data_IF_498695048454
#
_entry.id   IF_498695048454
#
_cell.length_a   1.000
_cell.length_b   1.000
_cell.length_c   1.000
_cell.angle_alpha   90.00
_cell.angle_beta   90.00
_cell.angle_gamma   90.00
#
_symmetry.space_group_name_H-M   'P 1'
#
loop_
_entity.id
_entity.type
_entity.pdbx_description
1 polymer ?
#
# COMPACT_ATOMS: atom_id res chain seq x y z
N UNK A 1 -38.95 -35.42 11.46
CA UNK A 1 -39.43 -34.73 10.48
C UNK A 1 -39.84 -33.21 11.24
N UNK A 2 -39.47 -32.34 10.70
CA UNK A 2 -38.21 -31.84 9.76
C UNK A 2 -37.47 -30.80 10.07
N UNK A 3 -36.38 -29.95 10.09
CA UNK A 3 -35.40 -28.87 10.67
C UNK A 3 -35.69 -28.03 9.25
N UNK A 4 -36.47 -27.21 9.32
CA UNK A 4 -36.59 -25.93 8.56
C UNK A 4 -36.88 -24.10 8.84
N UNK A 5 -35.76 -24.11 9.03
CA UNK A 5 -35.87 -22.66 9.81
C UNK A 5 -34.45 -22.49 9.93
N UNK A 6 -33.66 -22.32 8.70
CA UNK A 6 -32.06 -21.83 8.41
C UNK A 6 -31.69 -21.17 7.38
N UNK A 7 -32.71 -20.79 6.62
CA UNK A 7 -33.00 -20.89 4.66
C UNK A 7 -32.35 -19.13 4.84
N UNK A 8 -33.12 -18.26 5.64
CA UNK A 8 -33.36 -17.02 5.44
C UNK A 8 -32.10 -15.83 5.73
N UNK A 9 -30.78 -16.59 5.34
CA UNK A 9 -29.63 -15.52 6.05
C UNK A 9 -28.85 -14.34 4.65
N UNK A 10 -29.65 -15.15 3.86
CA UNK A 10 -29.07 -14.36 1.98
C UNK A 10 -30.19 -13.44 0.94
N UNK A 11 -31.40 -13.49 2.08
CA UNK A 11 -32.36 -12.72 1.56
C UNK A 11 -33.00 -11.18 1.08
N UNK A 12 -31.44 -9.89 1.57
CA UNK A 12 -32.38 -9.46 1.28
C UNK A 12 -31.06 -8.64 0.12
N UNK A 13 -31.38 -7.81 -0.69
CA UNK A 13 -30.43 -7.19 -2.05
C UNK A 13 -29.10 -6.64 -1.69
N UNK A 14 -29.25 -6.08 -0.50
CA UNK A 14 -28.28 -5.16 0.45
C UNK A 14 -27.11 -6.37 0.77
N UNK A 15 -27.33 -7.46 1.71
CA UNK A 15 -26.90 -8.42 1.64
C UNK A 15 -25.82 -8.90 0.67
N UNK A 16 -26.33 -9.31 -0.40
CA UNK A 16 -25.97 -9.94 -1.88
C UNK A 16 -25.19 -8.89 -2.33
N UNK A 17 -25.12 -7.70 -2.27
CA UNK A 17 -24.72 -6.46 -2.92
C UNK A 17 -23.14 -6.01 -2.61
N UNK A 18 -23.77 -6.67 -0.93
CA UNK A 18 -22.22 -6.44 0.18
C UNK A 18 -21.40 -7.28 -0.39
N UNK A 19 -22.04 -8.59 -0.33
CA UNK A 19 -21.14 -9.98 -0.55
C UNK A 19 -20.07 -9.73 -2.50
N UNK A 20 -21.05 -8.95 -3.18
CA UNK A 20 -20.34 -9.17 -4.73
C UNK A 20 -19.46 -7.93 -4.46
N UNK A 21 -19.30 -6.91 -3.19
CA UNK A 21 -18.07 -5.79 -3.44
C UNK A 21 -17.30 -6.42 -2.96
N UNK A 22 -17.39 -7.15 -1.32
CA UNK A 22 -16.17 -7.89 -0.97
C UNK A 22 -15.13 -8.97 -1.75
N UNK A 23 -16.32 -9.62 -2.63
CA UNK A 23 -15.36 -10.44 -4.10
C UNK A 23 -15.07 -10.04 -4.87
N UNK A 24 -15.82 -8.28 -5.66
CA UNK A 24 -14.63 -8.01 -6.04
C UNK A 24 -13.33 -7.27 -5.94
N UNK A 25 -13.54 -6.54 -4.48
CA UNK A 25 -12.32 -6.20 -3.92
C UNK A 25 -11.06 -7.07 -3.38
N UNK A 26 -11.20 -8.53 -3.27
CA UNK A 26 -10.71 -9.84 -2.88
C UNK A 26 -9.88 -9.97 -4.15
N UNK A 27 -10.63 -10.01 -5.70
CA UNK A 27 -10.45 -10.60 -6.64
C UNK A 27 -9.09 -8.83 -7.39
N UNK A 28 -9.62 -7.85 -7.16
CA UNK A 28 -8.90 -6.64 -7.12
C UNK A 28 -8.16 -6.68 -7.12
N UNK A 29 -7.43 -6.64 -5.12
CA UNK A 29 -6.76 -6.70 -4.43
C UNK A 29 -5.61 -8.06 -5.36
N UNK A 30 -6.13 -9.44 -5.44
CA UNK A 30 -5.11 -10.10 -6.21
C UNK A 30 -4.72 -9.78 -7.71
N UNK A 31 -5.32 -9.19 -8.32
CA UNK A 31 -4.64 -8.91 -9.26
C UNK A 31 -3.95 -7.70 -9.51
N UNK A 32 -3.56 -6.76 -8.44
CA UNK A 32 -2.99 -5.53 -8.13
C UNK A 32 -1.92 -6.09 -7.23
N UNK A 33 -1.55 -7.28 -6.48
CA UNK A 33 -0.68 -7.07 -5.94
C UNK A 33 0.42 -7.62 -6.68
N UNK A 34 0.63 -8.52 -7.95
CA UNK A 34 1.31 -8.66 -8.98
C UNK A 34 2.30 -7.30 -9.17
N UNK A 35 1.42 -6.14 -10.02
CA UNK A 35 1.61 -5.18 -10.29
C UNK A 35 2.58 -4.27 -9.16
N UNK A 36 2.04 -4.01 -8.09
CA UNK A 36 2.87 -3.50 -6.47
C UNK A 36 4.18 -4.16 -6.58
N UNK A 37 4.00 -5.72 -6.37
CA UNK A 37 5.41 -6.52 -5.97
C UNK A 37 6.50 -5.83 -7.28
N UNK A 38 6.23 -6.02 -8.32
CA UNK A 38 6.80 -5.55 -9.72
C UNK A 38 7.44 -3.98 -9.68
N UNK A 39 6.15 -3.29 -9.16
CA UNK A 39 6.67 -2.25 -9.55
C UNK A 39 7.79 -1.45 -7.68
N UNK A 40 7.46 -1.70 -6.72
CA UNK A 40 8.28 -2.05 -5.64
C UNK A 40 9.16 -2.71 -5.80
N UNK A 41 9.66 -3.47 -6.26
CA UNK A 41 10.73 -4.40 -6.89
C UNK A 41 11.49 -3.27 -7.76
N UNK A 42 11.44 -2.79 -8.58
CA UNK A 42 12.05 -1.79 -9.37
C UNK A 42 12.26 -0.43 -8.52
N UNK A 43 11.68 -0.05 -7.84
CA UNK A 43 11.84 1.21 -6.68
C UNK A 43 12.89 0.08 -5.79
N UNK A 44 13.07 -0.76 -5.13
CA UNK A 44 14.00 -1.51 -4.31
C UNK A 44 15.68 -1.30 -4.96
N UNK A 45 15.56 -1.88 -6.18
CA UNK A 45 16.49 -2.04 -7.31
C UNK A 45 16.96 -0.51 -6.77
N UNK A 46 16.74 0.72 -7.40
CA UNK A 46 17.01 1.43 -8.25
C UNK A 46 17.62 3.05 -6.62
N UNK A 47 16.71 2.27 -5.75
CA UNK A 47 17.28 2.38 -4.67
C UNK A 47 19.00 2.47 -4.17
N UNK A 48 19.14 0.90 -4.57
CA UNK A 48 19.76 0.35 -4.18
C UNK A 48 20.06 -0.54 -3.08
N UNK A 49 21.00 -1.32 -2.45
CA UNK A 49 21.37 -1.62 -1.52
C UNK A 49 21.58 -0.85 0.09
N UNK A 50 21.17 -2.01 1.68
CA UNK A 50 21.47 -1.45 2.78
C UNK A 50 22.39 -2.02 3.23
N UNK A 51 23.29 -1.83 4.22
CA UNK A 51 24.22 -2.02 5.09
C UNK A 51 23.80 -3.72 5.75
N UNK A 52 22.36 -3.67 5.85
CA UNK A 52 22.18 -4.97 6.36
C UNK A 52 22.03 -5.35 7.87
N UNK A 53 23.07 -4.46 8.38
CA UNK A 53 23.49 -4.48 9.98
C UNK A 53 23.03 -3.65 10.35
N UNK A 54 22.22 -2.90 10.20
CA UNK A 54 21.32 -1.21 10.62
C UNK A 54 20.28 -1.60 11.29
N UNK A 55 20.01 -1.21 11.92
CA UNK A 55 18.40 -0.87 12.98
C UNK A 55 18.27 0.98 12.45
N UNK A 56 16.66 0.88 12.74
CA UNK A 56 15.92 2.22 12.31
C UNK A 56 16.71 2.86 13.74
N UNK A 57 16.28 2.46 14.50
CA UNK A 57 16.75 3.48 15.25
C UNK A 57 18.34 4.04 15.60
N UNK A 58 19.33 2.98 15.07
CA UNK A 58 20.63 3.41 14.71
C UNK A 58 20.28 4.64 13.63
N UNK A 59 19.33 4.81 12.74
CA UNK A 59 20.03 5.17 11.67
C UNK A 59 19.25 6.47 11.91
N UNK A 60 18.41 6.64 13.35
CA UNK A 60 18.21 8.19 13.57
C UNK A 60 19.40 9.16 14.53
N UNK A 61 20.23 7.90 15.20
CA UNK A 61 21.38 8.85 16.09
C UNK A 61 22.90 8.88 15.14
N UNK A 62 23.54 9.68 15.77
CA UNK A 62 25.21 10.13 15.06
C UNK A 62 26.56 9.31 16.19
N UNK A 63 26.80 8.49 15.15
CA UNK A 63 27.28 8.98 13.65
C UNK A 63 26.28 7.58 12.66
N UNK A 64 25.81 8.62 11.28
CA UNK A 64 24.92 7.24 10.74
C UNK A 64 25.72 6.32 9.63
N UNK A 65 25.06 5.43 9.65
CA UNK A 65 25.64 4.18 8.40
C UNK A 65 25.00 5.32 7.02
N UNK A 66 26.33 5.87 6.29
CA UNK A 66 26.27 6.17 5.24
C UNK A 66 25.26 5.84 4.37
N UNK A 67 25.65 4.05 4.04
CA UNK A 67 25.09 3.23 3.39
C UNK A 67 23.42 3.20 3.08
N UNK A 68 23.09 3.13 4.87
CA UNK A 68 21.47 2.97 4.89
C UNK A 68 20.85 4.12 5.35
N UNK A 69 21.85 5.47 5.19
CA UNK A 69 21.43 7.18 5.10
C UNK A 69 20.95 7.36 3.05
N UNK A 70 21.47 7.00 2.35
CA UNK A 70 21.74 6.70 0.68
C UNK A 70 20.02 6.10 0.86
N UNK A 71 19.76 4.77 1.30
CA UNK A 71 18.27 3.77 1.21
C UNK A 71 17.60 4.92 1.80
N UNK A 72 17.70 5.06 2.76
CA UNK A 72 16.29 6.21 3.40
C UNK A 72 16.34 7.80 2.61
N UNK A 73 17.29 8.46 2.04
CA UNK A 73 16.88 9.18 1.27
C UNK A 73 15.76 8.98 -0.38
N UNK A 74 16.38 7.03 -0.43
CA UNK A 74 16.19 6.91 -1.72
C UNK A 74 13.91 6.58 -1.47
N UNK A 75 13.98 6.24 -0.40
CA UNK A 75 12.62 5.82 0.65
C UNK A 75 12.10 7.19 0.27
N UNK A 76 12.40 8.35 0.88
CA UNK A 76 12.68 9.57 0.84
C UNK A 76 12.14 10.41 -0.34
N UNK A 77 12.84 9.99 -1.54
CA UNK A 77 12.11 10.76 -2.89
C UNK A 77 11.33 10.09 -3.49
N UNK A 78 10.66 8.37 -3.32
CA UNK A 78 9.90 8.38 -3.68
C UNK A 78 8.45 8.57 -3.20
N UNK A 79 8.87 8.94 -2.14
CA UNK A 79 7.12 8.96 -0.90
C UNK A 79 6.49 10.51 -1.52
N UNK A 80 5.43 10.00 -1.38
CA UNK A 80 4.45 11.62 -1.85
C UNK A 80 4.34 12.38 -0.85
N UNK A 81 3.66 11.91 0.31
CA UNK A 81 2.49 12.64 1.87
C UNK A 81 3.50 12.04 2.95
N UNK A 82 3.62 13.42 3.62
CA UNK A 82 3.92 12.78 4.83
C UNK A 82 4.74 12.22 5.73
N UNK A 83 5.88 11.57 4.50
CA UNK A 83 6.95 10.72 4.75
C UNK A 83 7.00 9.03 5.03
N UNK A 84 7.70 8.89 5.04
CA UNK A 84 8.28 7.48 4.72
C UNK A 84 7.32 6.71 6.51
N UNK A 85 6.83 5.85 6.18
CA UNK A 85 6.35 5.12 8.02
C UNK A 85 7.55 4.30 8.64
N UNK A 86 8.57 5.06 9.08
CA UNK A 86 9.60 3.82 9.66
C UNK A 86 9.77 2.82 10.98
N UNK A 87 8.27 2.85 11.74
CA UNK A 87 8.02 1.92 12.41
C UNK A 87 7.14 0.61 11.75
N UNK A 88 6.98 0.54 10.49
CA UNK A 88 6.50 -0.47 9.72
C UNK A 88 7.90 -1.50 9.20
N UNK A 89 8.80 -0.84 9.40
CA UNK A 89 10.03 -1.49 8.73
C UNK A 89 10.53 -1.65 9.09
N UNK A 90 11.87 -3.01 9.03
CA UNK A 90 13.30 -3.33 9.93
C UNK A 90 14.39 -3.34 8.46
N UNK A 91 15.61 -2.07 8.86
CA UNK A 91 16.84 -1.75 8.18
C UNK A 91 17.20 -2.84 8.05
N UNK A 92 17.31 -3.90 8.58
CA UNK A 92 18.26 -5.21 8.46
C UNK A 92 17.69 -5.83 6.89
N UNK A 93 16.50 -5.68 7.01
CA UNK A 93 15.64 -6.41 5.31
C UNK A 93 16.03 -5.63 4.28
N UNK A 94 16.17 -4.33 4.67
CA UNK A 94 16.11 -3.44 3.03
C UNK A 94 16.88 -3.61 2.19
N UNK A 95 18.32 -4.92 2.54
CA UNK A 95 19.20 -5.06 1.50
C UNK A 95 18.20 -6.31 0.46
N UNK A 96 17.39 -6.84 1.18
CA UNK A 96 17.38 -8.28 0.60
C UNK A 96 15.83 -8.60 0.27
N UNK A 97 14.81 -7.81 1.05
CA UNK A 97 13.32 -7.94 1.01
C UNK A 97 12.79 -6.31 1.11
N UNK A 98 12.19 -6.45 -0.46
CA UNK A 98 11.32 -5.28 -1.12
C UNK A 98 10.62 -4.84 -0.05
N UNK A 99 9.85 -5.72 0.12
CA UNK A 99 8.29 -5.79 0.87
C UNK A 99 8.77 -4.42 2.40
N UNK A 100 9.80 -4.70 2.82
CA UNK A 100 10.21 -3.71 3.84
C UNK A 100 10.38 -2.30 3.27
N UNK A 101 10.68 -2.14 2.30
CA UNK A 101 10.61 -0.76 1.32
C UNK A 101 9.24 -0.42 1.18
N UNK A 102 8.44 -1.77 0.54
CA UNK A 102 6.61 -1.07 0.53
C UNK A 102 6.11 -0.60 2.06
N UNK A 103 6.66 -1.40 2.95
CA UNK A 103 6.09 -0.72 4.60
C UNK A 103 6.58 0.25 4.50
N UNK A 104 7.02 1.44 3.73
CA UNK A 104 7.76 2.33 4.32
C UNK A 104 5.92 3.44 3.72
N UNK A 105 5.09 3.21 2.74
CA UNK A 105 4.50 3.51 2.25
C UNK A 105 3.00 3.48 2.67
N UNK A 106 2.72 2.61 3.75
CA UNK A 106 1.97 2.45 4.44
C UNK A 106 1.24 3.61 5.87
N UNK A 107 0.10 3.43 6.27
CA UNK A 107 -0.13 4.16 6.81
C UNK A 107 0.45 3.88 8.21
N UNK A 108 1.27 4.96 9.40
CA UNK A 108 1.71 4.58 10.27
C UNK A 108 1.88 3.82 11.37
N UNK A 109 0.57 2.80 11.30
CA UNK A 109 0.46 1.88 12.19
C UNK A 109 -1.01 0.32 11.55
N UNK A 110 -0.29 -0.41 12.33
CA UNK A 110 -0.93 -1.65 11.64
C UNK A 110 -0.43 -2.67 10.66
N UNK A 111 0.78 -2.30 10.39
CA UNK A 111 0.94 -2.68 9.23
C UNK A 111 3.24 -3.38 9.99
N UNK A 112 3.16 -3.28 11.16
CA UNK A 112 4.69 -3.42 11.26
C UNK A 112 4.62 -5.20 11.03
N UNK A 113 3.44 -6.05 11.54
CA UNK A 113 3.60 -7.25 11.77
C UNK A 113 3.14 -7.91 10.44
N UNK A 114 2.78 -7.20 9.26
CA UNK A 114 2.10 -8.14 8.28
C UNK A 114 3.63 -8.66 6.80
N UNK A 115 3.44 -9.57 6.80
CA UNK A 115 4.62 -9.82 6.08
C UNK A 115 5.16 -10.15 4.65
N UNK A 116 3.83 -10.02 4.44
CA UNK A 116 4.17 -10.16 2.60
C UNK A 116 2.61 -9.28 2.23
N UNK A 117 2.65 -8.67 0.85
CA UNK A 117 1.77 -8.12 0.17
C UNK A 117 0.34 -9.07 -0.53
N UNK A 118 0.60 -9.78 0.34
CA UNK A 118 -0.74 -10.96 -0.01
C UNK A 118 -1.82 -10.93 0.93
N UNK A 119 -0.67 -11.20 2.34
CA UNK A 119 -1.22 -11.11 3.48
C UNK A 119 -1.58 -9.66 3.77
N UNK A 120 -1.53 -8.59 3.29
CA UNK A 120 -1.68 -7.10 4.13
C UNK A 120 -3.64 -6.73 3.31
N UNK A 121 -4.08 -5.79 3.83
CA UNK A 121 -5.51 -5.69 2.95
C UNK A 121 -5.45 -4.80 2.00
N UNK A 122 -6.59 -4.48 1.25
CA UNK A 122 -7.23 -4.20 0.15
C UNK A 122 -6.32 -2.32 0.70
N UNK A 123 -6.71 -2.07 1.59
CA UNK A 123 -6.18 -0.62 2.25
C UNK A 123 -4.74 -0.41 1.90
N UNK A 124 -4.13 -1.91 2.64
CA UNK A 124 -2.40 -1.66 2.27
C UNK A 124 -2.00 -1.06 1.07
N UNK A 125 -3.01 -1.89 0.06
CA UNK A 125 -2.35 -2.20 -1.71
C UNK A 125 -2.54 -0.75 -2.43
N UNK A 126 -3.75 -0.03 -1.81
CA UNK A 126 -4.23 1.53 -2.04
C UNK A 126 -3.14 2.29 -1.46
N UNK A 127 -2.63 2.40 -0.19
CA UNK A 127 -1.69 3.41 0.37
C UNK A 127 -0.43 3.11 -0.07
N UNK A 128 0.15 2.19 -0.55
CA UNK A 128 1.47 1.66 -1.33
C UNK A 128 1.82 2.52 -2.65
N UNK A 129 0.13 2.35 -3.53
CA UNK A 129 0.28 2.97 -4.87
C UNK A 129 -0.31 4.52 -4.92
N UNK A 130 -0.47 5.14 -3.11
CA UNK A 130 -0.97 6.56 -3.06
C UNK A 130 0.43 7.25 -2.93
N UNK A 131 1.15 6.51 -1.93
CA UNK A 131 2.11 7.33 -1.63
C UNK A 131 3.52 6.99 -2.10
N UNK A 132 3.69 6.18 -3.04
CA UNK A 132 4.58 5.33 -3.56
C UNK A 132 5.00 6.34 -5.09
N UNK A 133 5.39 7.26 -5.89
CA UNK A 133 5.67 8.50 -6.47
C UNK A 133 5.78 7.67 -8.16
N UNK A 134 6.39 6.11 -7.89
CA UNK A 134 6.28 5.57 -9.27
C UNK A 134 4.77 4.70 -9.59
N UNK A 135 4.28 4.47 -8.96
CA UNK A 135 2.92 4.33 -9.81
C UNK A 135 2.18 5.31 -10.14
N UNK A 136 2.42 6.68 -9.64
CA UNK A 136 1.48 7.68 -10.43
C UNK A 136 2.12 7.98 -12.03
N UNK A 137 3.76 7.82 -12.16
CA UNK A 137 4.37 7.95 -13.64
C UNK A 137 3.78 6.66 -14.16
N UNK A 138 3.79 5.60 -13.76
CA UNK A 138 3.04 4.63 -14.56
C UNK A 138 1.53 4.57 -15.17
N UNK A 139 0.66 4.51 -13.95
CA UNK A 139 -0.88 5.26 -14.47
C UNK A 139 -1.62 6.68 -14.55
N UNK A 140 -0.82 7.66 -14.51
CA UNK A 140 -0.92 8.89 -14.64
C UNK A 140 -0.02 9.75 -15.12
N UNK A 141 1.17 9.66 -16.17
CA UNK A 141 2.39 10.23 -16.39
C UNK A 141 2.24 11.51 -16.77
N UNK A 142 0.85 11.96 -16.56
CA UNK A 142 0.39 13.54 -16.69
C UNK A 142 0.65 14.57 -15.43
N UNK A 143 0.68 14.30 -14.25
CA UNK A 143 0.85 14.14 -13.03
C UNK A 143 2.39 14.75 -12.64
N UNK A 144 3.15 14.42 -13.52
CA UNK A 144 4.66 15.21 -13.62
C UNK A 144 4.72 16.23 -14.44
N UNK A 145 3.93 17.06 -15.23
CA UNK A 145 3.79 18.38 -16.15
C UNK A 145 3.03 19.08 -15.33
N UNK A 146 3.96 20.25 -15.40
CA UNK A 146 3.28 21.81 -14.63
C UNK A 146 1.68 22.05 -14.69
N UNK A 147 1.00 21.23 -15.66
CA UNK A 147 -0.60 21.50 -15.82
C UNK A 147 -1.33 20.92 -14.75
N UNK A 148 -2.33 21.15 -14.88
CA UNK A 148 -3.60 21.04 -13.59
C UNK A 148 -3.48 19.73 -13.83
N UNK A 149 -3.68 18.22 -12.83
CA UNK A 149 -4.07 17.21 -12.78
C UNK A 149 -4.85 16.90 -13.32
N UNK A 150 -4.82 15.66 -14.73
CA UNK A 150 -5.43 15.28 -15.31
C UNK A 150 -6.82 14.87 -14.97
N UNK A 151 -8.82 15.61 -14.86
CA UNK A 151 -9.62 15.05 -14.40
C UNK A 151 -10.08 12.96 -14.60
N UNK A 152 -9.22 13.19 -15.96
CA UNK A 152 -9.51 11.62 -16.51
C UNK A 152 -8.72 10.26 -15.81
N UNK A 153 -7.43 10.73 -14.71
CA UNK A 153 -6.66 10.07 -14.02
C UNK A 153 -7.13 8.69 -13.66
N UNK A 154 -7.23 6.96 -14.30
CA UNK A 154 -7.88 6.29 -13.31
C UNK A 154 -7.76 5.76 -12.22
N UNK A 155 -6.33 6.27 -11.46
CA UNK A 155 -6.09 6.05 -10.28
C UNK A 155 -6.74 7.09 -9.36
N UNK A 156 -6.94 8.40 -9.53
CA UNK A 156 -7.63 9.71 -8.93
C UNK A 156 -8.90 8.62 -8.67
N UNK A 157 -9.45 8.51 -9.87
CA UNK A 157 -11.33 7.97 -10.10
C UNK A 157 -11.72 6.93 -9.00
N UNK A 158 -10.45 5.69 -9.23
CA UNK A 158 -10.43 4.25 -8.51
C UNK A 158 -10.15 4.69 -6.76
N UNK A 159 -9.60 5.64 -6.15
CA UNK A 159 -9.28 6.10 -5.00
C UNK A 159 -10.07 6.50 -4.95
N UNK A 160 -10.64 7.84 -4.78
CA UNK A 160 -12.06 8.59 -4.75
C UNK A 160 -12.94 7.84 -4.80
N UNK A 161 -13.16 6.70 -5.57
CA UNK A 161 -14.42 5.43 -5.35
C UNK A 161 -14.54 4.67 -4.40
N UNK A 162 -12.90 4.24 -3.86
CA UNK A 162 -12.44 3.56 -2.77
C UNK A 162 -12.79 4.08 -1.62
N UNK A 163 -12.01 4.98 -1.40
CA UNK A 163 -11.85 5.62 -0.29
C UNK A 163 -13.32 6.38 0.24
N UNK A 164 -14.02 7.14 -0.99
CA UNK A 164 -15.57 7.41 -0.66
C UNK A 164 -16.53 6.12 -0.34
N UNK A 165 -16.44 4.69 -0.74
CA UNK A 165 -17.04 3.29 -0.58
C UNK A 165 -16.56 3.23 0.92
N UNK A 166 -14.89 3.16 1.14
CA UNK A 166 -14.81 2.96 2.45
C UNK A 166 -15.47 4.00 3.60
N UNK A 167 -15.39 5.18 3.72
CA UNK A 167 -15.99 5.85 4.57
C UNK A 167 -17.47 5.99 4.80
N UNK A 168 -18.16 5.17 3.85
CA UNK A 168 -19.29 5.07 3.75
C UNK A 168 -19.77 3.50 4.67
N UNK A 169 -18.70 2.57 4.48
CA UNK A 169 -18.33 1.76 5.64
C UNK A 169 -17.80 1.65 6.96
N UNK A 170 -17.16 2.17 7.38
CA UNK A 170 -17.08 2.68 8.70
C UNK A 170 -17.92 3.46 9.45
N UNK A 171 -18.89 3.92 9.02
CA UNK A 171 -20.31 4.91 9.51
C UNK A 171 -21.03 4.25 9.87
N UNK A 172 -21.26 2.91 9.33
CA UNK A 172 -22.00 2.04 9.72
C UNK A 172 -22.03 1.46 11.46
N UNK A 173 -21.26 1.85 12.23
CA UNK A 173 -20.57 1.27 13.56
C UNK A 173 -21.72 2.15 14.78
#
# INVERSE_FOLDING_TARGET
>A
MTMAANTKIFADEETNNWFKACIALSVTKEGLTQFIENTIKKVHAAIGSSCGQCSIEKLMQSPKCQTCDKVKLGIESFHRFNGPSWKNTKAQGWKSNWWQIAKCYLPPTGYAGVSSVQESDFNAVINIMWNCTDFQNHLCPSWLSPLPPDPQCPLEKVMYTCFKSATYCLLWK
#
